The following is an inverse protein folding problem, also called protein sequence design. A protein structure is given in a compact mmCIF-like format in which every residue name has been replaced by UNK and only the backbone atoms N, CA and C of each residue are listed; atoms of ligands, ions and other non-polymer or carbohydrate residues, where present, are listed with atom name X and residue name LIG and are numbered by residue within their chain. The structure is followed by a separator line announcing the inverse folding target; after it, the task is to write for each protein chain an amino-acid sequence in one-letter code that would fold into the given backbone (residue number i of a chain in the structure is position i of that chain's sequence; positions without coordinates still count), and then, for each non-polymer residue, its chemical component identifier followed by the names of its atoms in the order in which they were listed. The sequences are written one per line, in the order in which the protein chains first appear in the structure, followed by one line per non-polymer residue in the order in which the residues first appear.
data_IF_437885967760
#
_entry.id   IF_437885967760
#
_cell.length_a   1.000
_cell.length_b   1.000
_cell.length_c   1.000
_cell.angle_alpha   90.00
_cell.angle_beta   90.00
_cell.angle_gamma   90.00
#
_symmetry.space_group_name_H-M   'P 1'
#
loop_
_entity.id
_entity.type
_entity.pdbx_description
1 polymer ?
#
# COMPACT_ATOMS: atom_id res chain seq x y z
N UNK A 1 -14.01 -13.28 6.00
CA UNK A 1 -13.07 -12.30 4.83
C UNK A 1 -11.92 -12.56 4.80
N UNK A 2 -11.16 -12.96 3.87
CA UNK A 2 -9.57 -13.10 3.51
C UNK A 2 -9.24 -11.69 2.10
N UNK A 3 -7.34 -11.86 2.13
CA UNK A 3 -7.09 -10.71 1.44
C UNK A 3 -7.66 -11.33 0.03
N UNK A 4 -7.76 -12.60 -0.14
CA UNK A 4 -8.59 -13.30 -1.73
C UNK A 4 -9.52 -12.42 -2.51
N UNK A 5 -10.24 -12.01 -1.40
CA UNK A 5 -11.89 -11.81 -1.19
C UNK A 5 -12.21 -10.13 -1.17
N UNK A 6 -11.02 -9.81 -0.17
CA UNK A 6 -11.93 -8.52 0.04
C UNK A 6 -11.48 -7.22 -1.69
N UNK A 7 -12.69 -6.32 -1.89
CA UNK A 7 -12.29 -5.81 -2.91
C UNK A 7 -13.50 -4.33 -2.72
N UNK A 8 -13.46 -3.62 -3.70
CA UNK A 8 -14.36 -2.25 -3.40
C UNK A 8 -16.08 -2.12 -2.57
N UNK A 9 -16.31 -3.71 -3.40
CA UNK A 9 -17.73 -3.20 -2.35
C UNK A 9 -17.74 -3.62 -0.82
N UNK A 10 -16.69 -3.76 -0.14
CA UNK A 10 -16.79 -4.10 1.00
C UNK A 10 -16.42 -3.06 1.58
N UNK A 11 -15.11 -2.01 1.33
CA UNK A 11 -14.50 -0.89 1.72
C UNK A 11 -14.97 0.44 1.11
N UNK A 12 -15.44 0.42 0.21
CA UNK A 12 -16.41 1.80 -0.66
C UNK A 12 -17.56 2.29 0.17
N UNK A 13 -18.19 1.67 0.69
CA UNK A 13 -19.39 2.25 1.80
C UNK A 13 -19.21 2.77 2.60
N UNK A 14 -18.10 2.42 3.28
CA UNK A 14 -17.11 2.84 4.40
C UNK A 14 -16.50 4.15 3.90
N UNK A 15 -15.47 4.26 3.11
CA UNK A 15 -14.77 5.33 2.77
C UNK A 15 -15.64 6.45 2.15
N UNK A 16 -17.00 6.17 1.26
CA UNK A 16 -17.94 6.98 1.16
C UNK A 16 -18.62 8.01 2.35
N UNK A 17 -18.40 6.70 3.51
CA UNK A 17 -19.24 7.62 4.47
C UNK A 17 -18.36 8.55 5.19
N UNK A 18 -16.80 8.33 5.14
CA UNK A 18 -15.90 9.31 5.34
C UNK A 18 -15.64 10.36 4.76
N UNK A 19 -15.69 9.96 3.30
CA UNK A 19 -15.24 11.09 2.19
C UNK A 19 -16.35 11.26 1.40
N UNK A 20 -16.78 12.59 1.58
CA UNK A 20 -17.89 12.77 0.35
C UNK A 20 -17.15 13.10 -1.05
N UNK A 21 -16.56 12.33 -1.54
CA UNK A 21 -15.39 12.93 -2.82
C UNK A 21 -15.95 11.50 -3.71
N UNK A 22 -16.59 12.03 -4.89
CA UNK A 22 -16.18 11.39 -6.33
C UNK A 22 -14.70 11.10 -6.43
N UNK A 23 -13.68 11.13 -6.14
CA UNK A 23 -12.20 10.74 -6.31
C UNK A 23 -11.98 9.29 -4.81
N UNK A 24 -12.87 9.69 -3.98
CA UNK A 24 -12.54 8.25 -3.28
C UNK A 24 -13.29 7.38 -3.62
N UNK A 25 -14.27 7.01 -4.49
CA UNK A 25 -14.98 6.08 -5.46
C UNK A 25 -14.54 5.95 -6.40
N UNK A 26 -12.99 6.43 -6.95
CA UNK A 26 -12.01 5.65 -7.90
C UNK A 26 -11.04 4.79 -7.54
N UNK A 27 -11.08 4.82 -6.47
CA UNK A 27 -9.91 3.45 -5.70
C UNK A 27 -10.51 2.12 -5.78
N UNK A 28 -10.51 1.42 -6.57
CA UNK A 28 -10.78 -0.31 -6.78
C UNK A 28 -9.34 -1.06 -6.66
N UNK A 29 -9.70 -2.59 -6.49
CA UNK A 29 -8.81 -3.45 -6.36
C UNK A 29 -8.88 -3.75 -7.85
N UNK A 30 -7.56 -4.40 -8.28
CA UNK A 30 -7.00 -4.74 -9.34
C UNK A 30 -6.78 -6.21 -9.43
N UNK A 31 -7.04 -7.34 -10.39
CA UNK A 31 -6.67 -8.18 -10.14
C UNK A 31 -5.46 -8.37 -11.43
N UNK A 32 -4.63 -9.00 -11.38
CA UNK A 32 -3.56 -9.65 -12.28
C UNK A 32 -4.06 -10.53 -13.55
N UNK A 33 -3.96 -9.72 -15.02
CA UNK A 33 -4.60 -10.67 -16.36
C UNK A 33 -5.52 -9.94 -16.78
N UNK A 34 -6.07 -8.68 -15.82
CA UNK A 34 -7.44 -7.67 -16.41
C UNK A 34 -6.83 -6.41 -17.01
N UNK A 35 -7.51 -5.54 -17.85
CA UNK A 35 -7.56 -4.31 -18.58
C UNK A 35 -6.70 -3.51 -17.02
N UNK A 36 -6.78 -3.34 -16.37
CA UNK A 36 -6.68 -2.61 -14.98
C UNK A 36 -5.83 -2.69 -15.00
N UNK A 37 -5.16 -3.75 -14.91
CA UNK A 37 -4.04 -4.38 -14.74
C UNK A 37 -2.69 -3.67 -15.16
N UNK A 38 -2.92 -3.85 -16.77
CA UNK A 38 -2.09 -3.59 -17.26
C UNK A 38 -1.98 -1.87 -17.18
N UNK A 39 -2.95 -1.11 -17.22
CA UNK A 39 -2.47 0.15 -16.86
C UNK A 39 -1.57 0.56 -15.31
N UNK A 40 -1.83 -0.28 -14.50
CA UNK A 40 -0.83 -0.14 -13.12
C UNK A 40 0.67 -0.91 -13.22
N UNK A 41 0.74 -1.68 -14.16
CA UNK A 41 2.12 -2.34 -14.76
C UNK A 41 2.53 -0.69 -15.11
N UNK A 42 2.05 -0.08 -16.36
CA UNK A 42 2.40 0.64 -16.87
C UNK A 42 2.82 2.06 -16.14
N UNK A 43 1.63 2.01 -15.11
CA UNK A 43 1.96 3.41 -14.30
C UNK A 43 3.28 3.21 -13.26
N UNK A 44 3.49 1.81 -12.69
CA UNK A 44 4.25 1.50 -11.68
C UNK A 44 5.94 1.62 -12.62
N UNK A 45 5.82 1.22 -13.80
CA UNK A 45 6.69 1.49 -14.44
C UNK A 45 7.72 2.47 -14.83
N UNK A 46 6.55 3.69 -15.56
CA UNK A 46 6.61 5.49 -15.63
C UNK A 46 7.45 5.89 -13.96
N UNK A 47 6.92 6.07 -12.82
CA UNK A 47 6.65 6.26 -11.59
C UNK A 47 8.06 5.52 -11.18
N UNK A 48 8.80 4.09 -11.48
CA UNK A 48 9.93 3.67 -11.10
C UNK A 48 10.97 4.40 -11.42
N UNK A 49 11.01 4.43 -12.80
CA UNK A 49 11.96 5.10 -14.07
C UNK A 49 12.56 6.26 -13.71
N UNK A 50 11.18 7.22 -13.38
CA UNK A 50 11.39 8.85 -13.19
C UNK A 50 12.11 9.12 -12.29
N UNK A 51 11.82 8.57 -11.21
CA UNK A 51 12.43 8.02 -9.55
C UNK A 51 13.92 7.83 -9.69
N UNK A 52 14.59 6.76 -10.91
CA UNK A 52 15.95 6.14 -10.62
C UNK A 52 15.61 4.81 -10.31
N UNK A 53 14.36 3.99 -10.20
CA UNK A 53 14.38 3.08 -9.38
C UNK A 53 14.87 1.41 -10.23
N UNK A 54 14.65 2.10 -11.75
CA UNK A 54 14.61 1.05 -12.63
C UNK A 54 15.30 1.73 -13.81
N UNK A 55 16.15 0.89 -14.70
CA UNK A 55 17.21 0.98 -15.86
C UNK A 55 16.07 1.13 -16.82
N UNK A 56 15.99 1.78 -17.78
CA UNK A 56 15.28 1.90 -18.52
C UNK A 56 15.70 1.42 -20.04
N UNK A 57 16.93 1.67 -20.07
CA UNK A 57 17.71 0.99 -21.32
C UNK A 57 18.20 -0.74 -21.36
N UNK A 58 17.63 -1.22 -19.68
CA UNK A 58 17.62 -2.74 -19.36
C UNK A 58 16.59 -3.09 -19.60
N UNK A 59 15.34 -2.88 -18.70
CA UNK A 59 13.93 -2.78 -18.40
C UNK A 59 12.65 -2.79 -19.24
N UNK A 60 12.21 -3.20 -19.14
CA UNK A 60 10.76 -2.89 -20.41
C UNK A 60 9.36 -3.18 -19.23
N UNK A 61 8.42 -2.17 -19.46
CA UNK A 61 7.35 -2.53 -18.70
C UNK A 61 6.76 -3.71 -18.13
N UNK A 62 7.04 -4.81 -18.98
CA UNK A 62 6.44 -6.09 -18.80
C UNK A 62 7.03 -7.02 -17.26
N UNK A 63 8.76 -5.94 -16.66
CA UNK A 63 8.77 -6.15 -15.27
C UNK A 63 8.08 -6.00 -14.31
N UNK A 64 7.38 -5.03 -14.23
CA UNK A 64 6.29 -5.01 -13.01
C UNK A 64 5.62 -5.83 -12.76
N UNK A 65 4.99 -6.74 -13.63
CA UNK A 65 4.40 -7.75 -13.37
C UNK A 65 4.78 -8.65 -12.07
N UNK A 66 4.81 -8.84 -11.13
CA UNK A 66 5.32 -9.85 -10.20
C UNK A 66 4.05 -11.18 -10.16
N UNK A 67 5.00 -12.73 -9.78
CA UNK A 67 4.47 -13.51 -9.61
C UNK A 67 3.35 -13.22 -8.29
N UNK A 68 3.77 -12.74 -7.08
CA UNK A 68 3.36 -12.20 -5.87
C UNK A 68 2.28 -12.01 -6.23
N UNK A 69 1.76 -10.66 -7.12
CA UNK A 69 0.55 -10.01 -7.30
C UNK A 69 -0.53 -10.86 -7.68
N UNK A 70 -0.51 -11.86 -7.94
CA UNK A 70 -1.67 -12.71 -7.57
C UNK A 70 -1.92 -13.17 -5.75
N UNK A 71 -1.19 -12.99 -5.10
CA UNK A 71 -0.93 -13.26 -3.81
C UNK A 71 -0.98 -11.94 -3.01
N UNK A 72 -1.26 -10.45 -3.72
CA UNK A 72 -1.49 -9.26 -3.28
C UNK A 72 -3.00 -8.39 -3.28
N UNK A 73 -3.12 -7.84 -2.48
CA UNK A 73 -4.23 -6.39 -3.28
C UNK A 73 -3.78 -5.42 -3.92
N UNK A 74 -3.94 -5.36 -4.86
CA UNK A 74 -3.58 -4.22 -5.64
C UNK A 74 -4.44 -3.15 -5.50
N UNK A 75 -4.32 -1.76 -5.21
CA UNK A 75 -5.60 -0.69 -4.95
C UNK A 75 -5.02 0.11 -6.75
N UNK A 76 -5.72 0.74 -7.06
CA UNK A 76 -5.45 1.24 -7.91
C UNK A 76 -6.70 2.81 -8.31
N UNK A 77 -6.29 3.91 -8.18
CA UNK A 77 -7.42 4.71 -8.40
C UNK A 77 -7.00 5.53 -9.87
N UNK A 78 -8.96 5.15 -10.78
CA UNK A 78 -8.78 5.54 -12.06
C UNK A 78 -9.84 6.70 -12.28
N UNK A 79 -9.46 7.61 -13.08
CA UNK A 79 -10.31 8.37 -13.92
C UNK A 79 -10.50 8.18 -15.33
N UNK A 80 -11.67 7.72 -15.54
CA UNK A 80 -11.96 6.88 -16.89
C UNK A 80 -10.59 5.56 -17.39
N UNK A 81 -10.09 5.59 -18.11
CA UNK A 81 -9.25 4.48 -18.55
C UNK A 81 -7.74 5.20 -18.04
N UNK A 82 -7.64 6.03 -17.07
CA UNK A 82 -6.26 6.70 -16.96
C UNK A 82 -5.79 6.13 -15.04
N UNK A 83 -4.98 5.11 -14.62
CA UNK A 83 -4.79 4.84 -13.51
C UNK A 83 -3.61 6.07 -13.12
N UNK A 84 -4.69 7.03 -11.97
CA UNK A 84 -4.10 8.01 -11.45
C UNK A 84 -3.04 7.37 -10.11
N UNK A 85 -3.11 6.52 -9.67
CA UNK A 85 -2.51 6.39 -8.46
C UNK A 85 -2.60 4.70 -8.06
N UNK A 86 -1.68 3.94 -7.96
CA UNK A 86 -1.54 2.29 -7.82
C UNK A 86 -0.23 2.47 -6.15
N UNK A 87 -0.97 1.19 -5.30
CA UNK A 87 -0.60 1.07 -4.31
C UNK A 87 -0.67 -0.69 -3.75
N UNK A 88 0.29 -1.03 -3.95
CA UNK A 88 0.29 -2.87 -3.29
C UNK A 88 0.06 -3.36 -2.00
N UNK A 89 -0.78 -3.67 -1.75
CA UNK A 89 -0.34 -4.26 -0.04
C UNK A 89 -0.05 -5.81 -0.06
N UNK A 90 1.14 -6.17 0.08
CA UNK A 90 1.74 -7.80 0.40
C UNK A 90 1.27 -8.35 1.84
N UNK A 91 0.80 -9.54 1.99
CA UNK A 91 1.13 -9.83 3.10
C UNK A 91 1.99 -11.43 2.67
N UNK A 92 2.35 -12.16 4.39
CA UNK A 92 2.66 -13.36 3.92
C UNK A 92 1.34 -14.28 4.12
N UNK A 93 1.82 -15.53 2.65
CA UNK A 93 0.68 -16.23 2.16
C UNK A 93 1.64 -17.77 2.12
N UNK A 94 0.69 -18.62 2.00
CA UNK A 94 1.46 -20.02 1.71
C UNK A 94 2.13 -20.12 0.59
N UNK A 95 2.00 -19.28 -0.36
CA UNK A 95 2.35 -19.46 -1.91
C UNK A 95 3.76 -18.25 -2.11
N UNK A 96 4.00 -17.33 -0.87
CA UNK A 96 4.80 -16.45 -0.19
C UNK A 96 4.90 -16.74 0.84
N UNK A 97 6.11 -17.37 2.09
CA UNK A 97 5.81 -17.11 2.99
C UNK A 97 7.38 -16.21 3.81
N UNK A 98 6.93 -14.96 3.18
CA UNK A 98 7.87 -13.96 3.45
C UNK A 98 7.18 -12.41 3.03
N UNK A 99 7.74 -11.64 3.08
CA UNK A 99 7.27 -9.75 2.77
C UNK A 99 8.28 -10.09 1.03
N UNK A 100 7.76 -9.69 0.04
CA UNK A 100 8.72 -8.86 -0.94
C UNK A 100 10.49 -8.03 -0.34
N UNK A 101 10.34 -7.63 0.85
CA UNK A 101 11.38 -6.89 0.87
C UNK A 101 12.26 -8.02 1.55
N UNK A 102 12.03 -9.14 1.84
CA UNK A 102 12.90 -10.26 2.79
C UNK A 102 12.70 -11.42 0.88
N UNK A 103 11.89 -11.57 0.08
CA UNK A 103 12.05 -12.51 -0.82
C UNK A 103 12.81 -12.05 -1.81
N UNK A 104 12.47 -10.94 -2.11
CA UNK A 104 13.01 -10.29 -3.88
C UNK A 104 14.37 -9.19 -3.30
N UNK A 105 14.19 -8.79 -1.88
CA UNK A 105 15.09 -7.74 -1.14
C UNK A 105 16.04 -8.25 -0.70
N UNK A 106 15.98 -9.38 -0.42
CA UNK A 106 17.07 -10.15 0.67
C UNK A 106 17.46 -9.30 1.79
N UNK A 107 16.27 -8.72 2.15
CA UNK A 107 16.22 -8.26 3.43
C UNK A 107 16.17 -8.91 4.78
N UNK A 108 17.01 -8.37 5.71
CA UNK A 108 16.48 -9.15 6.66
C UNK A 108 16.82 -8.59 8.07
N UNK A 109 15.44 -8.39 8.63
CA UNK A 109 15.55 -7.47 9.55
C UNK A 109 15.06 -8.01 11.15
N UNK A 110 16.00 -7.84 12.30
CA UNK A 110 14.79 -8.62 13.89
C UNK A 110 14.30 -7.76 14.41
N UNK A 111 12.69 -7.77 13.95
CA UNK A 111 11.99 -7.34 14.35
C UNK A 111 10.93 -8.38 14.30
N UNK A 112 9.45 -8.24 15.58
CA UNK A 112 8.70 -9.02 16.56
C UNK A 112 7.65 -9.15 14.97
N UNK A 113 7.82 -8.25 14.47
CA UNK A 113 6.59 -8.44 14.02
C UNK A 113 6.90 -8.52 12.14
N UNK A 114 8.02 -8.30 11.43
CA UNK A 114 8.60 -8.89 10.63
C UNK A 114 8.04 -9.77 9.82
N UNK A 115 8.34 -11.10 9.98
CA UNK A 115 7.50 -12.58 9.38
C UNK A 115 5.92 -12.65 10.27
N UNK A 116 5.34 -11.40 11.13
CA UNK A 116 4.47 -11.88 11.31
C UNK A 116 3.02 -12.04 10.12
N UNK A 117 2.02 -13.09 10.29
CA UNK A 117 0.64 -13.03 9.71
C UNK A 117 -0.48 -11.70 10.05
N UNK A 118 -0.05 -10.93 10.88
CA UNK A 118 -0.30 -9.78 11.17
C UNK A 118 -0.12 -8.70 10.50
N UNK A 119 0.63 -8.85 9.52
CA UNK A 119 1.61 -8.05 8.47
C UNK A 119 1.22 -7.48 7.16
N UNK A 120 0.97 -6.48 6.84
CA UNK A 120 0.28 -5.85 5.29
C UNK A 120 2.01 -5.07 4.94
N UNK A 121 2.76 -5.23 3.81
CA UNK A 121 3.94 -4.30 2.77
C UNK A 121 3.02 -3.68 1.63
N UNK A 122 3.20 -1.87 2.24
CA UNK A 122 3.41 -1.33 1.04
C UNK A 122 4.56 -1.29 0.23
N UNK A 123 4.08 -1.59 -1.02
CA UNK A 123 5.10 -1.30 -2.31
C UNK A 123 4.64 -0.99 -3.47
N UNK A 124 5.39 -0.50 -4.55
CA UNK A 124 4.64 0.12 -5.25
C UNK A 124 3.91 1.35 -5.35
N UNK A 125 3.85 2.32 -4.29
CA UNK A 125 2.38 3.28 -4.14
C UNK A 125 3.21 4.27 -5.33
N UNK A 126 2.35 4.49 -6.07
CA UNK A 126 3.24 5.34 -7.17
C UNK A 126 2.11 6.26 -7.48
N UNK A 127 1.87 7.80 -7.77
CA UNK A 127 0.97 8.50 -8.09
C UNK A 127 1.26 9.25 -9.74
N UNK A 128 0.67 9.24 -10.39
CA UNK A 128 0.97 9.99 -11.72
C UNK A 128 1.21 11.41 -11.31
N UNK A 129 2.26 11.54 -12.41
CA UNK A 129 2.62 13.41 -12.08
C UNK A 129 1.38 14.55 -12.20
N UNK A 130 0.55 14.23 -13.43
CA UNK A 130 -0.71 15.31 -12.87
C UNK A 130 -1.68 15.43 -11.61
N UNK A 131 -1.83 14.24 -10.80
CA UNK A 131 -2.47 13.74 -9.75
C UNK A 131 -1.84 13.63 -8.72
N UNK A 132 -0.50 14.51 -8.49
CA UNK A 132 0.21 14.03 -7.08
C UNK A 132 -0.40 15.28 -6.43
N UNK A 133 -0.55 16.57 -6.70
CA UNK A 133 -1.41 17.26 -5.46
C UNK A 133 -2.76 17.65 -5.24
N UNK A 134 -3.20 15.92 -5.58
CA UNK A 134 -4.96 15.68 -5.29
C UNK A 134 -5.11 15.00 -4.43
N UNK A 135 -5.87 14.54 -3.29
CA UNK A 135 -5.98 14.43 -2.53
C UNK A 135 -5.74 12.38 -3.13
N UNK A 136 -5.58 12.15 -3.62
CA UNK A 136 -5.70 10.43 -4.24
C UNK A 136 -4.65 9.63 -3.75
N UNK A 137 -3.81 10.24 -2.94
CA UNK A 137 -2.37 9.47 -2.19
C UNK A 137 -3.22 9.12 -0.49
N UNK A 138 -3.96 10.49 -0.16
CA UNK A 138 -4.26 10.02 1.00
C UNK A 138 -5.71 9.18 0.86
N UNK A 139 -6.65 8.78 -0.26
CA UNK A 139 -7.65 7.98 -0.09
C UNK A 139 -6.88 6.16 -0.17
N UNK A 140 -5.20 6.65 -0.75
CA UNK A 140 -4.83 5.06 -1.10
C UNK A 140 -4.16 4.57 0.73
N UNK A 141 -4.05 5.53 1.22
CA UNK A 141 -3.60 5.50 2.34
C UNK A 141 -4.88 5.12 3.30
N UNK A 142 -6.22 5.55 3.45
CA UNK A 142 -7.35 5.65 4.02
C UNK A 142 -8.20 3.80 3.64
N UNK A 143 -7.83 3.71 2.36
CA UNK A 143 -8.16 2.39 2.13
C UNK A 143 -7.52 1.21 2.51
N UNK A 144 -6.32 1.71 2.30
CA UNK A 144 -5.33 0.09 3.37
C UNK A 144 -5.40 0.45 4.49
N UNK A 145 -5.48 1.02 5.30
CA UNK A 145 -6.34 1.18 6.52
C UNK A 145 -6.99 0.57 7.00
N UNK A 146 -8.53 0.41 6.70
CA UNK A 146 -9.54 -0.06 6.59
C UNK A 146 -9.84 -1.75 6.15
N UNK A 147 -8.43 -1.68 5.20
CA UNK A 147 -8.52 -3.34 4.55
C UNK A 147 -7.41 -4.16 6.07
N UNK A 148 -6.85 -3.24 6.31
CA UNK A 148 -5.77 -3.64 7.50
C UNK A 148 -6.93 -3.92 8.83
N UNK A 149 -7.75 -3.26 8.84
CA UNK A 149 -8.64 -3.82 10.04
C UNK A 149 -9.42 -4.55 9.86
N UNK A 150 -9.95 -4.65 8.46
CA UNK A 150 -10.72 -5.88 7.71
C UNK A 150 -10.29 -7.12 7.94
N UNK A 151 -8.64 -7.45 7.90
CA UNK A 151 -8.35 -8.83 7.54
C UNK A 151 -7.22 -8.73 9.10
N UNK A 152 -7.39 -7.98 9.97
CA UNK A 152 -6.53 -7.86 11.41
C UNK A 152 -5.24 -8.08 11.20
N UNK A 153 -4.47 -7.10 10.49
CA UNK A 153 -3.13 -7.10 9.67
C UNK A 153 -2.85 -5.70 10.41
N UNK A 154 -2.64 -5.26 11.32
CA UNK A 154 -2.30 -4.20 12.32
C UNK A 154 -0.51 -3.07 12.24
N UNK A 155 -0.16 -4.68 11.06
CA UNK A 155 1.37 -3.79 11.08
C UNK A 155 1.52 -3.33 9.68
N UNK A 156 2.53 -2.32 9.42
CA UNK A 156 2.88 -2.18 8.26
C UNK A 156 4.13 -1.72 8.19
N UNK A 157 4.52 -2.52 6.87
CA UNK A 157 6.18 -1.92 6.22
C UNK A 157 6.06 -1.41 5.23
N UNK A 158 7.01 -0.63 4.66
CA UNK A 158 8.25 -0.53 3.81
C UNK A 158 8.85 0.08 3.20
N UNK A 159 9.97 -0.07 2.30
CA UNK A 159 10.86 0.27 1.92
C UNK A 159 10.50 1.30 0.71
N UNK A 160 11.79 2.01 0.54
CA UNK A 160 11.74 3.03 -0.21
C UNK A 160 13.27 3.40 -0.02
N UNK A 161 13.44 4.30 -1.27
CA UNK A 161 14.80 5.54 -1.04
C UNK A 161 15.74 5.55 0.60
N UNK A 162 16.78 5.42 0.67
CA UNK A 162 17.64 5.66 1.66
C UNK A 162 17.95 7.51 1.14
N UNK A 163 16.44 8.17 1.02
CA UNK A 163 16.61 10.23 0.75
C UNK A 163 15.72 10.64 1.77
N UNK A 164 16.68 11.38 2.32
CA UNK A 164 15.88 12.44 3.51
C UNK A 164 14.75 12.79 2.95
N UNK A 165 14.36 13.62 1.99
CA UNK A 165 13.09 14.03 1.38
C UNK A 165 12.00 12.43 1.55
N UNK A 166 12.17 12.01 0.77
CA UNK A 166 11.48 10.17 1.16
C UNK A 166 10.86 9.88 2.23
N UNK A 167 11.94 9.64 3.64
CA UNK A 167 11.75 9.10 4.77
C UNK A 167 11.20 10.28 5.46
N UNK A 168 11.18 11.50 5.20
CA UNK A 168 10.68 12.55 5.73
C UNK A 168 9.15 12.25 5.55
N UNK A 169 9.03 12.63 4.59
CA UNK A 169 7.01 12.67 3.71
C UNK A 169 6.40 11.15 3.98
N UNK A 170 7.52 9.91 4.42
CA UNK A 170 7.07 8.68 4.50
C UNK A 170 6.74 8.71 6.51
N UNK A 171 7.71 9.41 6.83
CA UNK A 171 7.56 9.64 8.54
C UNK A 171 6.12 10.09 8.91
N UNK A 172 6.32 11.51 8.04
CA UNK A 172 4.79 12.04 8.12
C UNK A 172 3.44 11.49 7.80
N UNK A 173 3.53 10.09 6.94
CA UNK A 173 2.23 9.60 6.85
C UNK A 173 2.23 7.92 8.04
N UNK A 174 3.48 8.11 9.31
CA UNK A 174 2.60 7.46 9.88
C UNK A 174 4.40 6.09 9.98
N UNK A 175 5.12 5.82 9.21
CA UNK A 175 6.69 5.11 9.31
C UNK A 175 7.21 5.60 10.19
N UNK A 176 7.76 4.95 11.37
CA UNK A 176 9.00 4.55 11.81
C UNK A 176 10.29 3.96 11.67
N UNK A 177 10.82 4.87 11.37
CA UNK A 177 12.60 4.97 10.91
C UNK A 177 13.48 4.58 12.07
N UNK A 178 13.22 5.09 12.92
CA UNK A 178 14.17 4.91 14.52
C UNK A 178 14.93 3.54 14.26
N UNK A 179 14.68 2.44 13.47
CA UNK A 179 15.11 1.17 13.79
C UNK A 179 16.45 1.29 12.66
N UNK A 180 16.36 1.96 11.96
CA UNK A 180 17.57 2.72 10.80
C UNK A 180 18.15 1.07 10.23
N UNK A 181 16.85 0.33 9.64
CA UNK A 181 17.48 -0.54 8.78
C UNK A 181 17.52 0.02 7.60
N UNK A 182 18.82 -0.15 7.23
CA UNK A 182 19.73 0.25 5.61
C UNK A 182 19.86 -0.97 4.86
N UNK A 183 19.96 -1.45 3.97
CA UNK A 183 20.05 -2.12 2.63
C UNK A 183 20.33 -2.06 1.64
N UNK A 184 21.42 -2.87 0.94
CA UNK A 184 21.67 -2.25 -0.70
C UNK A 184 20.06 -3.15 -1.29
N UNK A 185 19.54 -2.55 -2.02
CA UNK A 185 18.77 -3.01 -2.75
C UNK A 185 18.80 -3.70 -4.38
N UNK A 186 18.94 -4.34 -4.35
CA UNK A 186 20.12 -5.49 -5.59
C UNK A 186 18.53 -5.54 -6.83
N UNK A 187 17.60 -5.54 -6.40
CA UNK A 187 16.00 -5.47 -7.18
C UNK A 187 16.01 -4.19 -7.97
N UNK A 188 16.73 -3.32 -7.05
CA UNK A 188 16.44 -1.58 -7.89
C UNK A 188 17.33 -1.01 -8.40
N UNK A 189 17.96 -1.36 -9.07
CA UNK A 189 19.92 -0.63 -9.63
C UNK A 189 20.97 -0.94 -8.09
N UNK A 190 21.22 -1.60 -7.11
CA UNK A 190 21.82 -1.69 -6.39
C UNK A 190 21.23 -0.25 -5.56
N UNK A 191 20.25 0.39 -5.44
CA UNK A 191 19.99 1.40 -4.81
C UNK A 191 20.04 1.39 -2.75
N UNK A 192 20.66 2.45 -2.21
CA UNK A 192 20.65 2.45 -0.96
C UNK A 192 19.05 2.57 -0.52
N UNK A 193 18.27 1.46 0.16
CA UNK A 193 17.06 1.54 0.57
C UNK A 193 16.72 1.47 2.32
N UNK A 194 16.02 2.23 2.01
CA UNK A 194 15.70 1.90 4.12
C UNK A 194 13.91 1.70 4.26
N UNK A 195 14.17 0.47 5.31
CA UNK A 195 12.48 0.51 5.57
C UNK A 195 11.96 1.20 6.88
N UNK A 196 11.05 1.44 6.56
CA UNK A 196 9.71 2.05 7.69
C UNK A 196 8.77 0.86 8.04
N UNK A 197 8.25 1.10 9.35
CA UNK A 197 7.92 0.00 10.13
C UNK A 197 6.46 1.02 10.93
N UNK A 198 4.80 0.46 10.56
CA UNK A 198 3.98 1.24 11.58
C UNK A 198 3.20 0.38 11.97
N UNK A 199 2.71 0.98 13.55
CA UNK A 199 2.00 0.20 14.40
C UNK A 199 0.62 1.04 14.45
N UNK A 200 -0.37 0.18 13.38
CA UNK A 200 -1.70 1.11 13.27
C UNK A 200 -2.24 1.75 14.37
N UNK A 201 -2.82 0.57 15.07
CA UNK A 201 -3.51 1.21 16.66
C UNK A 201 -2.50 2.40 16.98
N UNK A 202 -1.30 2.36 16.95
CA UNK A 202 -0.77 3.67 17.94
C UNK A 202 -0.19 4.59 16.75
N UNK A 203 -0.62 4.39 15.77
CA UNK A 203 -0.30 5.57 15.26
C UNK A 203 -0.43 6.93 15.36
N UNK A 204 -1.71 7.09 16.36
CA UNK A 204 -1.86 8.48 16.89
C UNK A 204 -0.94 8.77 18.33
N UNK A 205 -0.28 8.38 18.68
CA UNK A 205 1.07 8.60 19.62
C UNK A 205 2.32 8.85 18.66
N UNK A 206 2.45 8.78 17.49
CA UNK A 206 3.41 9.19 16.93
C UNK A 206 3.51 10.46 16.62
N UNK A 207 4.22 11.42 17.23
CA UNK A 207 4.19 13.15 17.03
C UNK A 207 4.72 12.90 16.27
N UNK A 208 5.38 12.33 14.99
CA UNK A 208 6.43 12.99 13.90
C UNK A 208 4.67 12.79 12.64
N UNK A 209 3.77 11.98 12.93
CA UNK A 209 2.36 11.80 11.97
C UNK A 209 1.82 13.66 11.83
N UNK A 210 1.54 13.46 10.29
CA UNK A 210 0.94 14.73 9.94
C UNK A 210 -0.12 14.90 10.60
N UNK A 211 -0.80 16.28 10.60
CA UNK A 211 -1.98 16.39 11.26
C UNK A 211 -3.55 15.91 10.25
N UNK A 212 -2.92 16.05 8.91
CA UNK A 212 -4.10 15.62 7.68
C UNK A 212 -4.23 13.98 7.89
N UNK A 213 -2.77 13.29 8.04
CA UNK A 213 -2.70 11.82 8.47
C UNK A 213 -3.10 11.18 9.74
N UNK A 214 -3.34 11.90 10.82
CA UNK A 214 -3.87 11.98 11.98
C UNK A 214 -5.14 11.88 11.82
N UNK A 215 -5.67 12.90 11.56
CA UNK A 215 -7.28 12.87 11.07
C UNK A 215 -7.80 11.68 10.57
N UNK A 216 -7.20 11.25 9.04
CA UNK A 216 -7.49 10.01 8.54
C UNK A 216 -7.73 8.78 9.49
N UNK A 217 -6.46 8.37 9.96
CA UNK A 217 -6.17 7.67 10.87
C UNK A 217 -7.29 7.51 12.10
N UNK A 218 -7.39 8.52 12.70
CA UNK A 218 -8.38 8.74 13.65
C UNK A 218 -9.90 8.20 12.90
N UNK A 219 -10.20 8.67 12.56
CA UNK A 219 -11.35 8.48 11.43
C UNK A 219 -11.62 7.00 11.20
N UNK A 220 -10.52 6.26 10.81
CA UNK A 220 -10.53 5.26 10.52
C UNK A 220 -10.40 4.44 11.16
N UNK A 221 -9.65 4.91 12.37
CA UNK A 221 -10.12 3.78 14.02
C UNK A 221 -10.78 3.87 14.56
N UNK A 222 -12.11 5.04 14.56
CA UNK A 222 -13.33 5.07 15.22
C UNK A 222 -14.02 4.42 14.76
N UNK A 223 -14.35 3.90 13.52
CA UNK A 223 -15.49 3.30 12.76
C UNK A 223 -15.60 1.58 13.58
N UNK A 224 -16.64 1.63 14.28
CA UNK A 224 -17.07 0.30 15.03
C UNK A 224 -16.57 -0.94 14.34
N UNK A 225 -16.28 -2.18 15.01
CA UNK A 225 -16.02 -3.62 14.59
C UNK A 225 -17.33 -4.10 14.36
N UNK A 226 -18.25 -3.59 14.45
CA UNK A 226 -19.53 -4.41 13.98
C UNK A 226 -20.28 -4.18 12.65
N UNK A 227 -19.57 -2.29 12.02
CA UNK A 227 -19.86 -1.97 10.71
C UNK A 227 -18.99 -2.66 10.16
N UNK A 228 -17.56 -2.61 10.17
CA UNK A 228 -16.47 -3.38 9.48
C UNK A 228 -17.17 -4.63 8.91
N UNK A 229 -17.54 -5.67 9.89
CA UNK A 229 -18.32 -7.13 9.92
C UNK A 229 -19.24 -7.21 8.75
N UNK A 230 -20.71 -6.15 9.63
CA UNK A 230 -22.14 -5.62 8.63
C UNK A 230 -21.43 -5.76 7.14
N UNK A 231 -20.72 -5.25 6.51
CA UNK A 231 -20.45 -5.33 4.89
C UNK A 231 -19.43 -6.74 4.45
N UNK A 232 -19.36 -7.63 5.86
CA UNK A 232 -18.82 -8.90 5.27
C UNK A 232 -19.41 -10.25 4.96
N UNK A 233 -21.02 -9.72 5.39
CA UNK A 233 -22.45 -10.57 5.43
C UNK A 233 -22.80 -10.54 4.41
N UNK A 234 -23.69 -9.53 3.97
CA UNK A 234 -24.14 -9.21 2.58
C UNK A 234 -23.55 -10.09 1.63
N UNK A 235 -22.27 -10.61 1.34
CA UNK A 235 -22.01 -11.10 0.07
C UNK A 235 -22.35 -12.39 0.56
N UNK A 236 -22.99 -13.15 1.52
CA UNK A 236 -23.32 -14.33 1.65
C UNK A 236 -24.55 -14.80 1.89
N UNK A 237 -25.55 -13.46 1.50
CA UNK A 237 -26.54 -14.13 1.12
C UNK A 237 -27.53 -13.23 0.14
N UNK A 238 -26.87 -13.28 -1.04
CA UNK A 238 -27.22 -12.86 -2.29
C UNK A 238 -26.40 -13.43 -3.29
#
# INVERSE_FOLDING_TARGET
MNWQSIDETVWGPILTEIEDSELASSVKRVYPGTREYEAVVQLRYRGLAETGFIDTGRMKPACMRLQRDFDSVILAAFDGEVCMATLTLNTVTSHHPGLAMELEKKASIRHPHFRSRKTLEFTKFVIEPAYRNTRIGLYMYEVSAIISRMLDKPHFWQVGRDDERDVFVRSRAGFDYSGNFRFTDVSLNNMVSRIGYMHFPGVLSNGNVSRVFRRMFETVLSIPEAELCRHQLLEHTA
#
